data_IF_531267550062
#
_entry.id   IF_531267550062
#
_cell.length_a   1.000
_cell.length_b   1.000
_cell.length_c   1.000
_cell.angle_alpha   90.00
_cell.angle_beta   90.00
_cell.angle_gamma   90.00
#
_symmetry.space_group_name_H-M   'P 1'
#
loop_
_entity.id
_entity.type
_entity.pdbx_description
1 polymer ?
#
# COMPACT_ATOMS: atom_id res chain seq x y z
N UNK A 1 -25.45 -9.54 -45.50
CA UNK A 1 -25.90 -9.44 -44.15
C UNK A 1 -23.95 -9.49 -43.25
N UNK A 2 -24.22 -8.37 -42.87
CA UNK A 2 -22.66 -8.08 -41.95
C UNK A 2 -23.08 -8.58 -40.72
N UNK A 3 -21.86 -9.55 -40.68
CA UNK A 3 -22.11 -10.28 -39.24
C UNK A 3 -21.52 -9.14 -38.12
N UNK A 4 -22.33 -9.12 -37.07
CA UNK A 4 -22.02 -8.47 -35.68
C UNK A 4 -20.70 -9.22 -35.13
N UNK A 5 -19.46 -8.74 -34.97
CA UNK A 5 -18.61 -9.15 -34.22
C UNK A 5 -19.06 -9.24 -32.56
N UNK A 6 -18.83 -10.11 -32.10
CA UNK A 6 -19.23 -10.53 -30.82
C UNK A 6 -17.66 -9.98 -29.98
N UNK A 7 -18.33 -9.50 -28.97
CA UNK A 7 -17.70 -8.71 -27.89
C UNK A 7 -17.38 -9.66 -26.84
N UNK A 8 -15.92 -9.78 -26.54
CA UNK A 8 -15.18 -10.83 -26.20
C UNK A 8 -14.95 -10.76 -24.70
N UNK A 9 -15.03 -9.25 -24.35
CA UNK A 9 -14.85 -8.58 -23.04
C UNK A 9 -15.53 -9.35 -21.65
N UNK A 10 -16.75 -10.70 -22.01
CA UNK A 10 -17.35 -10.86 -20.72
C UNK A 10 -16.43 -12.14 -20.02
N UNK A 11 -15.21 -11.67 -19.51
CA UNK A 11 -14.13 -12.54 -18.70
C UNK A 11 -15.67 -12.49 -16.78
N UNK A 12 -15.92 -13.37 -17.09
CA UNK A 12 -16.93 -13.53 -15.89
C UNK A 12 -16.08 -12.79 -14.48
N UNK A 13 -16.93 -12.59 -13.53
CA UNK A 13 -16.62 -11.96 -12.73
C UNK A 13 -16.37 -13.05 -11.83
N UNK A 14 -17.29 -14.19 -11.89
CA UNK A 14 -16.96 -15.59 -11.22
C UNK A 14 -15.48 -15.95 -11.37
N UNK A 15 -14.59 -16.12 -11.74
CA UNK A 15 -13.24 -16.49 -11.83
C UNK A 15 -12.69 -15.91 -10.59
N UNK A 16 -12.62 -15.05 -10.02
CA UNK A 16 -12.03 -14.20 -8.64
C UNK A 16 -12.05 -14.80 -7.39
N UNK A 17 -13.53 -15.43 -7.41
CA UNK A 17 -13.40 -15.97 -6.33
C UNK A 17 -12.86 -17.58 -5.82
N UNK A 18 -12.68 -18.01 -7.08
CA UNK A 18 -11.33 -19.23 -6.26
C UNK A 18 -10.42 -19.23 -5.60
N UNK A 19 -9.46 -17.52 -6.02
CA UNK A 19 -8.57 -17.51 -5.92
C UNK A 19 -8.15 -17.59 -4.15
N UNK A 20 -6.97 -18.58 -3.90
CA UNK A 20 -6.63 -18.44 -2.33
C UNK A 20 -5.50 -16.82 -2.50
N UNK A 21 -6.34 -16.25 -2.27
CA UNK A 21 -5.53 -14.76 -1.52
C UNK A 21 -3.90 -15.00 -0.58
N UNK A 22 -3.96 -15.96 0.14
CA UNK A 22 -3.36 -16.04 0.80
C UNK A 22 -1.64 -16.82 -0.14
N UNK A 23 -2.20 -17.21 -0.63
CA UNK A 23 -1.33 -17.73 -1.61
C UNK A 23 -0.50 -17.13 -2.51
N UNK A 24 -1.62 -16.17 -2.81
CA UNK A 24 -1.72 -14.57 -3.88
C UNK A 24 -0.61 -14.08 -3.49
N UNK A 25 -0.88 -13.12 -1.93
CA UNK A 25 -0.11 -13.17 -0.99
C UNK A 25 1.37 -13.13 -0.86
N UNK A 26 1.60 -14.33 -0.42
CA UNK A 26 3.07 -15.28 -0.88
C UNK A 26 3.41 -15.04 -2.18
N UNK A 27 3.08 -15.10 -3.39
CA UNK A 27 3.85 -15.19 -4.38
C UNK A 27 4.26 -13.76 -5.15
N UNK A 28 2.94 -12.96 -4.34
CA UNK A 28 3.72 -11.13 -4.57
C UNK A 28 4.48 -10.78 -4.05
N UNK A 29 4.97 -11.46 -2.70
CA UNK A 29 6.24 -11.09 -1.96
C UNK A 29 6.92 -11.50 -2.82
N UNK A 30 7.18 -12.81 -3.08
CA UNK A 30 8.25 -13.76 -3.45
C UNK A 30 8.91 -12.89 -5.01
N UNK A 31 7.71 -12.70 -6.08
CA UNK A 31 7.81 -11.89 -6.94
C UNK A 31 8.52 -10.88 -6.95
N UNK A 32 8.14 -9.52 -6.27
CA UNK A 32 8.82 -8.37 -5.72
C UNK A 32 9.90 -8.60 -5.32
N UNK A 33 10.46 -9.43 -4.82
CA UNK A 33 12.06 -9.28 -4.32
C UNK A 33 13.21 -9.47 -5.33
N UNK A 34 12.31 -10.33 -6.82
CA UNK A 34 13.35 -10.46 -7.78
C UNK A 34 14.14 -8.71 -8.71
N UNK A 35 14.79 -8.85 -8.65
CA UNK A 35 15.75 -7.82 -8.86
C UNK A 35 15.57 -6.95 -10.02
N UNK A 36 14.47 -7.72 -11.08
CA UNK A 36 13.75 -7.59 -12.39
C UNK A 36 12.46 -6.99 -11.90
N UNK A 37 11.69 -6.94 -11.04
CA UNK A 37 10.52 -6.67 -10.45
C UNK A 37 10.33 -5.23 -11.03
N UNK A 38 9.32 -4.79 -11.87
CA UNK A 38 9.48 -3.38 -12.28
C UNK A 38 8.06 -3.01 -12.69
N UNK A 39 7.40 -3.91 -12.53
CA UNK A 39 5.77 -3.27 -12.78
C UNK A 39 5.04 -4.41 -12.18
N UNK A 40 3.69 -4.17 -11.72
CA UNK A 40 2.44 -5.22 -11.17
C UNK A 40 1.70 -5.33 -12.50
N UNK A 41 2.07 -4.95 -13.50
CA UNK A 41 1.44 -5.84 -14.90
C UNK A 41 2.51 -6.94 -15.03
N UNK A 42 3.81 -7.08 -14.84
CA UNK A 42 4.28 -8.29 -15.60
C UNK A 42 3.72 -9.01 -14.51
N UNK A 43 3.73 -9.14 -13.09
CA UNK A 43 2.93 -10.05 -11.65
C UNK A 43 1.54 -10.34 -12.83
N UNK A 44 0.86 -9.28 -13.11
CA UNK A 44 -0.55 -10.19 -13.64
C UNK A 44 -0.38 -10.97 -14.80
N UNK A 45 0.24 -10.30 -15.52
CA UNK A 45 0.88 -11.31 -16.64
C UNK A 45 1.04 -12.82 -16.37
N UNK A 46 1.90 -13.05 -15.52
CA UNK A 46 2.58 -14.33 -15.23
C UNK A 46 1.15 -14.93 -14.51
N UNK A 47 0.12 -14.60 -13.63
CA UNK A 47 -0.80 -15.13 -12.90
C UNK A 47 -2.15 -15.27 -13.91
N UNK A 48 -1.89 -14.65 -15.25
CA UNK A 48 -3.03 -14.71 -15.39
C UNK A 48 -4.69 -14.14 -15.29
N UNK A 49 -4.55 -12.86 -14.32
CA UNK A 49 -5.29 -12.25 -14.67
C UNK A 49 -4.91 -10.38 -14.33
N UNK A 50 -6.32 -9.82 -14.39
CA UNK A 50 -6.36 -8.67 -14.89
C UNK A 50 -5.90 -7.49 -13.40
N UNK A 51 -4.83 -6.21 -13.76
CA UNK A 51 -4.79 -5.93 -12.54
C UNK A 51 -5.36 -4.75 -11.69
N UNK A 52 -6.86 -4.53 -12.65
CA UNK A 52 -8.25 -4.62 -12.36
C UNK A 52 -8.59 -5.23 -10.81
N UNK A 53 -8.00 -6.12 -11.03
CA UNK A 53 -8.33 -7.62 -10.27
C UNK A 53 -7.90 -7.18 -8.37
N UNK A 54 -6.61 -6.44 -8.40
CA UNK A 54 -6.06 -6.21 -7.08
C UNK A 54 -6.87 -5.13 -6.33
N UNK A 55 -7.68 -4.40 -7.07
CA UNK A 55 -8.97 -3.79 -5.94
C UNK A 55 -9.87 -4.54 -5.76
N UNK A 56 -10.25 -5.67 -5.75
CA UNK A 56 -11.10 -7.01 -5.49
C UNK A 56 -10.45 -7.82 -4.38
N UNK A 57 -9.08 -7.71 -4.90
CA UNK A 57 -8.43 -9.00 -4.11
C UNK A 57 -7.68 -8.21 -2.50
N UNK A 58 -7.25 -6.65 -1.99
CA UNK A 58 -7.23 -6.18 -1.64
C UNK A 58 -8.52 -5.49 0.09
N UNK A 59 -9.89 -5.51 -0.76
CA UNK A 59 -11.28 -5.68 -0.38
C UNK A 59 -11.25 -6.86 0.41
N UNK A 60 -10.66 -8.38 0.41
CA UNK A 60 -11.13 -9.57 0.38
C UNK A 60 -10.35 -9.74 1.66
N UNK A 61 -8.54 -9.51 1.49
CA UNK A 61 -7.35 -9.95 2.27
C UNK A 61 -6.56 -8.97 2.87
N UNK A 62 -6.81 -8.46 3.94
CA UNK A 62 -5.70 -7.91 4.70
C UNK A 62 -4.45 -8.39 4.46
N UNK A 63 -4.07 -9.54 4.77
CA UNK A 63 -2.91 -9.52 4.05
C UNK A 63 -2.46 -9.34 2.52
N UNK A 64 -3.21 -9.85 1.55
CA UNK A 64 -3.16 -9.47 0.37
C UNK A 64 -2.45 -8.31 0.43
N UNK A 65 -3.66 -7.28 1.21
CA UNK A 65 -3.43 -5.57 1.19
C UNK A 65 -1.56 -5.27 1.44
N UNK A 66 -1.48 -5.80 2.39
CA UNK A 66 -0.17 -5.56 3.10
C UNK A 66 0.84 -6.37 2.31
N UNK A 67 0.84 -7.22 1.20
CA UNK A 67 1.79 -8.01 0.97
C UNK A 67 1.79 -6.44 -0.86
N UNK A 68 0.62 -6.19 -1.10
CA UNK A 68 0.76 -5.45 -2.24
C UNK A 68 1.34 -3.85 -1.98
N UNK A 69 1.20 -3.45 -0.85
CA UNK A 69 2.02 -2.02 -0.18
C UNK A 69 3.42 -2.82 -0.32
N UNK A 70 4.00 -3.70 0.49
CA UNK A 70 5.41 -3.99 0.59
C UNK A 70 5.74 -4.08 -1.31
N UNK A 71 4.87 -5.20 -1.81
CA UNK A 71 5.32 -5.02 -3.52
C UNK A 71 5.77 -4.03 -4.05
N UNK A 72 4.94 -3.22 -3.95
CA UNK A 72 4.81 -1.56 -4.45
C UNK A 72 6.26 -0.75 -4.25
N UNK A 73 6.49 -0.95 -2.75
CA UNK A 73 7.66 -0.23 -2.34
C UNK A 73 9.18 -0.80 -2.85
N UNK A 74 8.66 -2.25 -3.03
CA UNK A 74 10.41 -2.82 -3.51
C UNK A 74 10.81 -2.54 -5.33
N UNK A 75 8.95 -2.18 -5.54
CA UNK A 75 8.90 -1.94 -7.18
C UNK A 75 9.44 -0.70 -7.53
N UNK A 76 9.53 0.55 -6.50
CA UNK A 76 9.50 1.15 -6.84
C UNK A 76 11.20 1.76 -6.83
N UNK A 77 11.66 1.30 -5.33
CA UNK A 77 13.01 0.59 -5.23
C UNK A 77 14.12 0.20 -6.31
N UNK A 78 13.59 -0.85 -6.59
CA UNK A 78 14.22 -1.59 -7.88
C UNK A 78 14.08 -0.72 -9.30
N UNK A 79 13.23 -0.03 -9.59
CA UNK A 79 12.90 1.28 -10.45
C UNK A 79 14.53 1.95 -10.57
N UNK A 80 14.39 2.41 -9.18
CA UNK A 80 15.51 3.65 -8.98
C UNK A 80 16.86 3.04 -9.38
N UNK A 81 16.94 1.73 -8.82
CA UNK A 81 18.16 1.09 -8.56
C UNK A 81 18.49 0.79 -10.57
N UNK A 82 17.71 0.42 -10.89
CA UNK A 82 17.88 -0.01 -12.10
C UNK A 82 18.25 1.23 -13.47
N UNK A 83 17.65 2.52 -13.05
CA UNK A 83 17.83 3.64 -13.37
C UNK A 83 19.31 4.32 -13.10
N UNK A 84 19.51 3.94 -12.06
CA UNK A 84 21.05 4.18 -11.81
C UNK A 84 22.49 3.48 -12.30
N UNK A 85 21.77 2.36 -12.71
CA UNK A 85 22.59 1.50 -12.82
C UNK A 85 22.85 1.21 -14.73
N UNK A 86 21.69 2.24 -15.46
CA UNK A 86 22.10 2.23 -16.49
C UNK A 86 21.49 1.25 -17.55
N UNK A 87 20.17 0.30 -16.96
CA UNK A 87 20.12 -0.97 -17.17
C UNK A 87 18.23 -1.36 -17.08
N UNK A 88 18.12 0.64 -17.38
CA UNK A 88 16.73 0.98 -17.61
C UNK A 88 16.73 2.14 -18.29
N UNK A 89 15.94 2.06 -19.30
CA UNK A 89 16.14 2.99 -20.60
C UNK A 89 15.05 4.09 -19.77
N UNK A 90 15.02 5.49 -19.60
CA UNK A 90 14.52 6.44 -19.31
C UNK A 90 12.90 6.88 -20.38
N UNK A 91 13.27 6.93 -21.30
CA UNK A 91 11.56 6.51 -21.42
C UNK A 91 10.72 5.63 -20.89
N UNK A 92 11.02 4.07 -20.66
CA UNK A 92 10.70 3.22 -20.63
C UNK A 92 10.60 3.30 -18.56
N UNK A 93 11.34 4.14 -18.03
CA UNK A 93 11.27 4.64 -16.58
C UNK A 93 9.72 5.52 -16.70
N UNK A 94 9.67 6.16 -17.25
CA UNK A 94 8.59 7.41 -17.03
C UNK A 94 7.31 6.99 -17.59
N UNK A 95 6.95 6.00 -18.32
CA UNK A 95 6.10 5.30 -18.89
C UNK A 95 5.49 4.19 -17.55
N UNK A 96 6.26 3.73 -17.15
CA UNK A 96 6.08 2.78 -15.51
C UNK A 96 6.10 3.42 -14.78
N UNK A 97 6.63 4.79 -14.03
CA UNK A 97 6.62 5.80 -13.20
C UNK A 97 4.93 6.28 -13.00
N UNK A 98 4.60 6.74 -14.43
CA UNK A 98 3.22 7.04 -14.46
C UNK A 98 2.12 6.37 -14.16
N UNK A 99 2.19 4.96 -14.57
CA UNK A 99 1.24 4.09 -14.21
C UNK A 99 1.11 3.63 -12.41
N UNK A 100 2.53 3.66 -12.21
CA UNK A 100 2.54 3.45 -10.84
C UNK A 100 2.05 4.51 -9.72
N UNK A 101 1.90 5.95 -10.25
CA UNK A 101 1.70 6.89 -10.00
C UNK A 101 0.56 7.16 -9.23
N UNK A 102 -0.14 6.93 -10.73
CA UNK A 102 -1.55 6.76 -10.61
C UNK A 102 -2.05 5.49 -9.80
N UNK A 103 -1.22 4.34 -9.51
CA UNK A 103 -2.07 3.66 -8.64
C UNK A 103 -1.52 3.65 -7.08
N UNK A 104 -0.42 4.49 -6.90
CA UNK A 104 -0.36 5.30 -5.52
C UNK A 104 -1.05 5.94 -4.76
N UNK A 105 -1.39 7.25 -5.82
CA UNK A 105 -2.35 8.64 -5.74
C UNK A 105 -4.06 7.33 -5.21
N UNK A 106 -3.96 7.10 -5.93
CA UNK A 106 -5.56 6.02 -5.82
C UNK A 106 -5.68 5.55 -4.50
N UNK A 107 -4.66 4.69 -4.34
CA UNK A 107 -4.60 4.28 -3.10
C UNK A 107 -4.38 5.39 -1.78
N UNK A 108 -3.53 6.14 -1.85
CA UNK A 108 -3.32 6.75 -0.99
C UNK A 108 -4.96 7.28 -0.64
N UNK A 109 -5.42 8.09 -1.54
CA UNK A 109 -6.52 8.45 -1.20
C UNK A 109 -8.10 7.44 -0.88
N UNK A 110 -8.10 6.20 -1.11
CA UNK A 110 -8.97 4.86 -0.57
C UNK A 110 -8.66 5.05 0.52
N UNK A 111 -7.17 5.04 1.10
CA UNK A 111 -6.62 5.20 2.59
C UNK A 111 -7.20 6.35 3.30
N UNK A 112 -7.27 7.60 2.62
CA UNK A 112 -7.56 8.78 3.44
C UNK A 112 -8.82 8.86 3.68
N UNK A 113 -10.14 8.43 2.75
CA UNK A 113 -11.32 8.18 2.60
C UNK A 113 -11.51 7.17 3.85
N UNK A 114 -10.96 5.97 3.71
CA UNK A 114 -11.57 5.02 4.82
C UNK A 114 -10.80 5.33 6.59
N UNK A 115 -9.78 6.23 6.29
CA UNK A 115 -9.42 6.89 7.73
C UNK A 115 -10.48 7.85 8.28
N UNK A 116 -10.79 8.55 7.42
CA UNK A 116 -11.73 9.88 7.60
C UNK A 116 -13.50 9.26 7.92
N UNK A 117 -13.70 8.10 6.98
CA UNK A 117 -14.80 7.20 7.39
C UNK A 117 -15.76 6.62 8.67
N UNK A 118 -13.94 6.59 9.14
CA UNK A 118 -13.77 5.15 9.92
C UNK A 118 -13.48 6.66 11.87
N UNK A 119 -13.37 8.11 11.72
CA UNK A 119 -13.03 8.65 12.70
C UNK A 119 -14.89 9.19 12.58
N UNK A 120 -14.75 9.68 11.78
CA UNK A 120 -16.68 9.93 11.98
C UNK A 120 -17.87 8.73 12.38
N UNK A 121 -17.42 7.61 12.12
CA UNK A 121 -17.88 6.17 13.01
C UNK A 121 -17.84 6.70 14.69
N UNK A 122 -16.63 6.67 14.51
CA UNK A 122 -16.19 6.90 16.18
C UNK A 122 -16.48 7.95 16.60
N UNK A 123 -16.84 9.12 16.15
CA UNK A 123 -17.47 10.32 16.76
C UNK A 123 -18.71 10.00 16.90
N UNK A 124 -19.41 9.25 15.79
CA UNK A 124 -20.85 9.58 16.32
C UNK A 124 -21.20 8.58 17.13
N UNK A 125 -20.31 7.44 17.53
CA UNK A 125 -20.82 6.53 18.29
C UNK A 125 -20.35 7.20 20.06
N UNK A 126 -19.01 8.27 20.35
CA UNK A 126 -19.70 8.98 21.59
C UNK A 126 -20.09 9.77 21.21
N UNK A 127 -20.76 10.53 20.42
CA UNK A 127 -21.75 11.42 20.65
C UNK A 127 -23.54 10.18 21.12
N UNK A 128 -23.41 9.70 20.39
CA UNK A 128 -24.60 9.41 21.08
C UNK A 128 -24.38 8.10 22.49
N UNK A 129 -23.02 8.22 23.03
CA UNK A 129 -23.29 7.95 24.32
C UNK A 129 -23.09 8.78 25.28
N UNK A 130 -22.84 10.06 25.43
CA UNK A 130 -22.95 11.33 25.54
C UNK A 130 -24.77 12.05 26.24
N UNK A 131 -25.64 11.03 25.52
CA UNK A 131 -26.86 11.76 25.81
C UNK A 131 -27.61 10.20 26.85
N UNK A 132 -27.27 9.63 26.86
CA UNK A 132 -27.31 9.16 28.44
C UNK A 132 -27.78 10.05 29.43
N UNK A 133 -29.36 9.36 30.00
CA UNK A 133 -29.46 10.19 30.90
C UNK A 133 -29.03 10.59 33.06
N UNK A 134 -28.07 10.96 33.39
CA UNK A 134 -27.52 10.71 34.16
C UNK A 134 -27.95 10.26 35.57
N UNK A 135 -27.62 8.78 35.42
CA UNK A 135 -28.54 8.24 36.65
C UNK A 135 -27.67 7.27 37.06
N UNK A 136 -26.46 7.04 37.54
CA UNK A 136 -26.02 6.29 38.40
C UNK A 136 -24.50 6.27 38.52
N UNK A 137 -24.21 7.37 39.34
CA UNK A 137 -22.62 7.83 39.60
C UNK A 137 -22.67 6.10 41.07
N UNK A 138 -22.33 5.30 40.84
CA UNK A 138 -21.59 4.62 41.57
C UNK A 138 -21.24 3.13 40.41
N UNK A 139 -19.86 2.86 40.76
CA UNK A 139 -18.38 2.07 40.00
C UNK A 139 -18.25 2.12 38.70
N UNK A 140 -17.12 2.80 38.30
CA UNK A 140 -15.40 2.60 38.54
C UNK A 140 -14.30 2.91 38.85
N UNK A 141 -14.13 2.76 39.91
CA UNK A 141 -12.41 3.36 40.39
C UNK A 141 -11.90 2.31 39.71
N UNK A 142 -11.21 2.72 38.63
CA UNK A 142 -10.08 1.74 38.14
C UNK A 142 -9.15 2.59 37.04
N UNK A 143 -8.97 3.61 37.33
CA UNK A 143 -8.24 4.64 36.10
C UNK A 143 -6.81 5.33 37.43
N UNK A 144 -5.96 4.01 37.53
CA UNK A 144 -4.10 4.92 37.47
C UNK A 144 -3.31 4.33 36.80
N UNK A 145 -3.00 5.02 36.06
CA UNK A 145 -1.44 4.77 34.73
C UNK A 145 -2.37 4.81 33.43
N UNK A 146 -2.25 5.76 32.78
CA UNK A 146 -1.40 6.19 32.08
C UNK A 146 -1.19 7.74 32.12
N UNK A 147 -0.23 8.65 32.82
CA UNK A 147 0.33 9.15 32.90
C UNK A 147 1.75 9.67 31.89
N UNK A 148 1.33 11.06 31.03
CA UNK A 148 2.44 11.56 30.50
C UNK A 148 2.98 10.95 29.26
N UNK A 149 3.05 10.87 27.82
CA UNK A 149 4.15 11.23 27.04
C UNK A 149 3.95 12.03 26.16
N UNK A 150 4.92 13.14 26.50
CA UNK A 150 4.93 14.34 25.70
C UNK A 150 5.72 14.17 24.66
N UNK A 151 5.31 15.25 23.75
CA UNK A 151 5.55 15.34 21.93
C UNK A 151 6.34 16.60 21.92
N UNK A 152 8.05 15.82 22.07
CA UNK A 152 9.03 17.22 21.93
C UNK A 152 10.29 16.35 22.46
N UNK A 153 11.26 15.85 21.45
CA UNK A 153 12.60 16.55 20.75
C UNK A 153 12.74 15.21 20.25
N UNK A 154 12.84 15.41 18.69
CA UNK A 154 13.95 14.67 18.05
C UNK A 154 14.94 15.78 17.09
N UNK A 155 15.90 15.97 18.14
CA UNK A 155 16.95 16.95 18.17
C UNK A 155 18.16 15.88 16.70
N UNK A 156 18.44 15.89 15.82
CA UNK A 156 19.47 15.10 14.79
C UNK A 156 20.51 15.48 15.71
N UNK A 157 21.40 14.26 15.46
CA UNK A 157 22.74 14.20 15.90
C UNK A 157 23.41 13.43 14.25
N UNK A 158 24.31 14.40 13.76
CA UNK A 158 24.66 14.65 12.64
C UNK A 158 25.85 13.72 12.65
N UNK A 159 26.35 12.68 11.81
CA UNK A 159 28.06 11.83 12.11
C UNK A 159 28.35 12.66 10.94
N UNK A 160 29.11 13.53 11.88
CA UNK A 160 30.34 14.19 11.05
C UNK A 160 31.71 13.08 10.87
N UNK A 161 31.80 12.77 9.76
CA UNK A 161 33.54 11.70 9.08
C UNK A 161 34.12 12.77 8.62
N UNK A 162 35.25 12.25 9.61
CA UNK A 162 37.07 13.45 9.47
C UNK A 162 37.49 13.18 7.89
N UNK A 163 37.24 13.69 7.30
CA UNK A 163 38.56 13.60 5.95
C UNK A 163 39.92 14.46 6.46
N UNK A 164 41.04 13.88 6.76
CA UNK A 164 42.16 14.28 6.54
C UNK A 164 42.66 13.58 5.61
N UNK A 165 43.36 14.14 4.48
CA UNK A 165 44.47 14.39 3.46
C UNK A 165 45.65 14.32 4.39
N UNK A 166 46.96 13.84 4.32
CA UNK A 166 47.91 14.28 4.01
C UNK A 166 48.58 12.98 3.01
N UNK A 167 49.52 13.50 2.10
CA UNK A 167 50.27 14.24 1.21
C UNK A 167 50.92 13.78 0.41
N UNK A 168 51.40 14.77 -0.75
CA UNK A 168 52.16 14.83 -2.09
C UNK A 168 53.40 14.13 -1.02
N UNK A 169 54.38 13.11 -2.03
CA UNK A 169 55.57 13.16 -2.84
C UNK A 169 55.61 12.68 -4.37
#
# INVERSE_FOLDING_TARGET
>A
MAGTKGNQNAVGHEAYNKVDLDKEADALIEWSEKPDSTSLQQFTYHKDYLLASFDHFVKRSDRFRAALIKAKERIAFNRERLLHEGKFHQASFNKSAHVYDCLMKKQDRDDFVFKTEVQEQIKHKYSQQSALPPNNQNLINDSKEIESLDPGAIQSEATSVDQTSPETI
#
